data_IF_750444109429
#
_entry.id   IF_750444109429
#
_cell.length_a   1.000
_cell.length_b   1.000
_cell.length_c   1.000
_cell.angle_alpha   90.00
_cell.angle_beta   90.00
_cell.angle_gamma   90.00
#
_symmetry.space_group_name_H-M   'P 1'
#
loop_
_entity.id
_entity.type
_entity.pdbx_description
1 polymer ?
#
# COMPACT_ATOMS: atom_id res chain seq x y z
N UNK A 1 -8.39 12.31 16.46
CA UNK A 1 -8.04 10.65 16.06
C UNK A 1 -9.44 10.62 14.51
N UNK A 2 -9.26 10.32 13.65
CA UNK A 2 -10.41 10.27 12.69
C UNK A 2 -9.94 9.18 11.81
N UNK A 3 -11.53 8.44 11.75
CA UNK A 3 -11.82 7.22 11.39
C UNK A 3 -12.82 7.06 9.89
N UNK A 4 -12.29 6.83 9.09
CA UNK A 4 -12.75 6.80 7.73
C UNK A 4 -13.87 6.05 7.38
N UNK A 5 -15.39 5.76 7.07
CA UNK A 5 -16.24 5.22 6.82
C UNK A 5 -15.78 4.31 4.98
N UNK A 6 -16.28 3.09 5.37
CA UNK A 6 -16.37 2.27 4.32
C UNK A 6 -17.08 2.91 3.15
N UNK A 7 -17.30 3.99 3.45
CA UNK A 7 -18.59 4.12 1.82
C UNK A 7 -17.43 5.05 0.75
N UNK A 8 -17.63 5.27 -0.53
CA UNK A 8 -17.43 5.33 -1.39
C UNK A 8 -17.81 7.03 -1.76
N UNK A 9 -16.84 8.20 -0.81
CA UNK A 9 -17.13 9.17 -1.28
C UNK A 9 -17.14 10.49 -2.71
N UNK A 10 -15.54 9.78 -3.22
CA UNK A 10 -14.68 10.37 -3.61
C UNK A 10 -14.54 9.31 -5.02
N UNK A 11 -14.28 9.72 -6.09
CA UNK A 11 -14.11 9.59 -7.57
C UNK A 11 -12.07 8.47 -7.30
N UNK A 12 -12.21 7.05 -7.12
CA UNK A 12 -11.29 6.46 -6.54
C UNK A 12 -9.80 7.07 -7.46
N UNK A 13 -9.09 6.61 -7.57
CA UNK A 13 -7.91 6.59 -8.17
C UNK A 13 -7.42 5.66 -9.23
N UNK A 14 -7.65 5.41 -10.80
CA UNK A 14 -7.17 4.87 -11.61
C UNK A 14 -6.17 4.79 -11.51
N UNK A 15 -5.78 2.66 -12.03
CA UNK A 15 -4.53 2.20 -11.52
C UNK A 15 -4.63 1.88 -13.69
N UNK A 16 -3.32 2.41 -13.98
CA UNK A 16 -2.80 2.40 -15.04
C UNK A 16 -2.14 0.92 -15.54
N UNK A 17 -2.02 0.43 -16.66
CA UNK A 17 -1.04 -0.99 -16.71
C UNK A 17 0.32 -0.66 -17.11
N UNK A 18 0.28 0.63 -17.39
CA UNK A 18 1.97 1.95 -17.29
C UNK A 18 2.61 1.68 -16.05
N UNK A 19 1.22 2.14 -14.75
CA UNK A 19 1.80 2.12 -13.38
C UNK A 19 1.96 1.31 -12.78
N UNK A 20 1.77 -0.39 -13.20
CA UNK A 20 2.21 -1.80 -12.81
C UNK A 20 3.35 -1.70 -13.50
N UNK A 21 4.12 -1.76 -14.78
CA UNK A 21 4.54 -2.45 -15.45
C UNK A 21 5.97 -1.39 -15.12
N UNK A 22 5.51 0.06 -15.08
CA UNK A 22 7.00 0.46 -14.41
C UNK A 22 7.10 0.68 -13.01
N UNK A 23 6.32 -0.17 -12.30
CA UNK A 23 6.40 -0.39 -10.99
C UNK A 23 6.29 0.74 -10.10
N UNK A 24 5.59 1.60 -10.90
CA UNK A 24 5.19 2.91 -10.36
C UNK A 24 4.54 2.95 -8.53
N UNK A 25 4.77 3.46 -8.03
CA UNK A 25 4.64 3.52 -6.46
C UNK A 25 4.34 1.98 -5.74
N UNK A 26 5.50 1.61 -6.34
CA UNK A 26 5.93 -0.09 -6.05
C UNK A 26 4.80 -1.25 -6.03
N UNK A 27 3.61 -0.91 -6.84
CA UNK A 27 2.51 -1.69 -7.60
C UNK A 27 3.10 -2.58 -8.45
N UNK A 28 3.44 -4.34 -7.93
CA UNK A 28 3.96 -4.93 -8.49
C UNK A 28 2.46 -6.30 -9.16
N UNK A 29 1.18 -6.31 -8.70
CA UNK A 29 0.21 -6.82 -9.39
C UNK A 29 -1.24 -6.52 -9.41
N UNK A 30 -1.67 -6.06 -10.18
CA UNK A 30 -3.17 -5.56 -9.88
C UNK A 30 -4.09 -5.93 -11.11
N UNK A 31 -4.98 -6.99 -10.47
CA UNK A 31 -6.33 -7.86 -11.53
C UNK A 31 -7.43 -8.30 -10.33
N UNK A 32 -8.00 -8.68 -10.92
CA UNK A 32 -9.46 -9.37 -10.41
C UNK A 32 -9.53 -10.20 -8.94
N UNK A 33 -8.39 -10.50 -8.81
CA UNK A 33 -8.07 -11.34 -7.07
C UNK A 33 -7.25 -11.18 -6.59
N UNK A 34 -6.01 -9.98 -6.63
CA UNK A 34 -5.03 -9.75 -5.50
C UNK A 34 -4.55 -8.18 -6.77
N UNK A 35 -4.50 -7.57 -5.81
CA UNK A 35 -3.61 -6.09 -5.88
C UNK A 35 -2.79 -5.94 -4.67
N UNK A 36 -1.54 -5.90 -5.71
CA UNK A 36 -0.52 -5.94 -4.69
C UNK A 36 0.83 -5.16 -5.02
N UNK A 37 1.35 -4.67 -3.63
CA UNK A 37 2.16 -3.17 -3.81
C UNK A 37 3.11 -3.76 -2.42
N UNK A 38 4.77 -3.63 -3.44
CA UNK A 38 6.26 -4.25 -2.85
C UNK A 38 6.39 -3.00 -1.34
N UNK A 39 6.13 -3.64 -0.02
CA UNK A 39 6.45 -2.07 0.92
C UNK A 39 8.00 -2.42 1.70
N UNK A 40 8.60 -3.12 1.23
CA UNK A 40 9.57 -3.64 1.71
C UNK A 40 10.94 -2.86 0.70
N UNK A 41 11.75 -1.52 1.62
CA UNK A 41 12.55 -1.44 1.44
C UNK A 41 13.99 -2.09 1.44
N UNK A 42 14.27 -2.78 0.42
CA UNK A 42 15.65 -3.68 0.56
C UNK A 42 16.11 -3.88 -0.81
N UNK A 43 17.34 -4.16 -0.39
CA UNK A 43 18.32 -4.27 -2.07
C UNK A 43 18.80 -2.79 -1.95
N UNK A 44 18.88 -2.18 -3.62
CA UNK A 44 19.95 -1.26 -3.95
C UNK A 44 19.94 -0.06 -3.16
N UNK A 45 18.27 0.54 -2.58
CA UNK A 45 18.26 1.41 -1.45
C UNK A 45 19.19 1.23 -0.24
N UNK A 46 18.55 -0.15 0.76
CA UNK A 46 19.99 -0.55 1.42
C UNK A 46 21.21 -0.20 1.36
N UNK A 47 21.77 -1.04 0.39
CA UNK A 47 23.11 -1.27 -0.25
C UNK A 47 23.54 0.27 -0.31
N UNK A 48 22.91 1.12 -0.83
CA UNK A 48 23.57 2.72 -1.40
C UNK A 48 23.52 3.03 -0.38
N UNK A 49 22.63 3.25 0.82
CA UNK A 49 22.54 3.88 2.25
C UNK A 49 23.78 3.58 3.18
N UNK A 50 23.89 2.22 2.82
CA UNK A 50 25.28 0.84 4.00
C UNK A 50 26.32 1.45 3.25
N UNK A 51 26.20 1.80 2.09
CA UNK A 51 27.94 1.95 1.46
C UNK A 51 28.41 3.37 1.83
N UNK A 52 27.38 4.57 1.80
CA UNK A 52 27.50 5.71 1.82
C UNK A 52 28.05 5.46 3.47
N UNK A 53 27.40 5.72 4.02
CA UNK A 53 27.35 5.78 5.95
C UNK A 53 28.68 4.43 6.15
N UNK A 54 29.35 4.03 5.35
CA UNK A 54 30.70 3.01 5.40
C UNK A 54 31.62 4.37 4.80
N UNK A 55 31.45 4.54 3.51
CA UNK A 55 32.82 4.81 2.90
C UNK A 55 32.89 6.77 2.77
N UNK A 56 32.00 7.10 3.43
CA UNK A 56 32.06 8.77 3.94
C UNK A 56 33.01 9.10 4.96
N UNK A 57 32.42 8.33 6.15
CA UNK A 57 33.44 8.09 7.29
C UNK A 57 34.86 7.79 7.27
N UNK A 58 34.78 7.01 6.26
CA UNK A 58 36.31 6.32 6.24
C UNK A 58 37.14 7.45 5.32
N UNK A 59 36.19 8.72 4.39
CA UNK A 59 36.73 9.52 3.58
C UNK A 59 37.37 10.39 5.00
N UNK A 60 36.20 10.94 5.50
CA UNK A 60 36.66 12.23 6.31
C UNK A 60 37.72 11.93 7.40
N UNK A 61 37.61 10.16 7.94
CA UNK A 61 39.10 9.72 8.62
C UNK A 61 39.73 10.69 8.15
N UNK A 62 40.14 10.12 6.68
CA UNK A 62 41.66 10.82 6.51
C UNK A 62 41.84 12.31 6.36
N UNK A 63 41.16 13.04 6.87
CA UNK A 63 40.93 14.63 7.28
C UNK A 63 41.81 14.84 8.70
N UNK A 64 40.92 14.39 9.65
CA UNK A 64 41.99 14.34 10.73
C UNK A 64 43.49 13.77 10.83
N UNK A 65 43.85 14.48 12.00
CA UNK A 65 45.12 14.48 12.00
C UNK A 65 45.87 12.97 12.23
N UNK A 66 47.16 12.42 12.26
CA UNK A 66 47.33 10.97 12.42
C UNK A 66 47.40 10.67 13.69
N UNK A 67 47.27 11.45 14.75
CA UNK A 67 47.51 11.17 16.64
C UNK A 67 45.58 11.40 16.52
N UNK A 68 45.03 11.51 16.13
CA UNK A 68 43.97 12.00 16.45
C UNK A 68 42.80 10.25 16.15
N UNK A 69 43.17 9.57 17.52
CA UNK A 69 42.57 8.34 17.67
C UNK A 69 41.25 8.66 17.95
N UNK A 70 40.89 8.92 18.90
CA UNK A 70 39.23 8.99 19.45
C UNK A 70 38.49 9.50 18.24
N UNK A 71 38.75 10.93 17.43
CA UNK A 71 37.77 11.33 16.72
C UNK A 71 37.30 10.40 15.61
N UNK A 72 38.77 9.47 15.01
CA UNK A 72 38.35 8.55 13.98
C UNK A 72 37.66 7.40 14.20
N UNK A 73 37.93 6.51 15.65
CA UNK A 73 36.87 5.67 16.24
C UNK A 73 35.51 6.41 16.28
N UNK A 74 35.02 7.18 16.99
CA UNK A 74 33.86 7.92 17.28
C UNK A 74 33.11 7.69 15.66
N UNK A 75 34.16 8.29 14.69
CA UNK A 75 33.30 8.80 13.58
C UNK A 75 32.63 7.46 12.61
N UNK A 76 33.89 6.70 12.74
CA UNK A 76 33.77 5.23 12.04
C UNK A 76 32.68 4.07 12.40
N UNK A 77 32.95 4.59 14.40
CA UNK A 77 31.68 3.37 14.94
C UNK A 77 30.27 3.62 15.00
N UNK A 78 30.09 5.36 14.83
CA UNK A 78 28.71 5.58 14.86
C UNK A 78 28.10 5.48 13.47
N UNK A 79 28.75 5.71 12.56
CA UNK A 79 28.29 5.75 10.73
C UNK A 79 28.74 4.16 10.53
N UNK A 80 29.91 3.52 10.28
CA UNK A 80 30.73 2.78 9.92
C UNK A 80 29.42 1.25 10.60
N UNK A 81 29.30 1.23 11.64
CA UNK A 81 28.16 -0.22 12.42
C UNK A 81 26.84 0.11 11.98
N UNK A 82 26.54 1.36 11.63
CA UNK A 82 25.12 1.12 11.06
C UNK A 82 25.13 0.88 9.83
N UNK A 83 26.37 1.26 8.60
CA UNK A 83 26.39 1.00 7.74
C UNK A 83 26.51 -0.94 7.14
N UNK A 84 27.17 -1.42 7.83
CA UNK A 84 27.45 -3.02 7.71
C UNK A 84 26.28 -3.24 8.26
N UNK A 85 25.09 -2.99 8.61
CA UNK A 85 24.01 -3.33 10.02
C UNK A 85 23.17 -3.09 8.35
N UNK A 86 23.16 -2.21 7.97
CA UNK A 86 21.79 -1.41 6.93
C UNK A 86 22.49 -2.61 5.24
N UNK A 87 24.14 -2.68 5.30
CA UNK A 87 23.99 -3.47 4.30
C UNK A 87 23.75 -5.15 4.13
N UNK A 88 23.80 -5.69 5.65
CA UNK A 88 23.24 -6.97 5.65
C UNK A 88 22.10 -7.28 5.78
N UNK A 89 21.16 -5.93 6.07
CA UNK A 89 19.61 -5.55 6.08
C UNK A 89 18.55 -6.03 4.29
N UNK A 90 19.56 -5.16 3.71
CA UNK A 90 19.48 -5.45 2.26
C UNK A 90 19.59 -6.85 1.79
N UNK A 91 20.36 -7.73 2.11
CA UNK A 91 20.50 -8.93 1.80
C UNK A 91 19.56 -10.07 2.63
N UNK A 92 18.96 -9.72 3.92
CA UNK A 92 18.41 -10.69 5.00
C UNK A 92 17.28 -10.39 4.98
N UNK A 93 16.36 -9.25 4.96
CA UNK A 93 15.69 -8.33 5.25
C UNK A 93 14.18 -9.20 4.75
N UNK A 94 13.53 -9.97 4.90
CA UNK A 94 11.92 -10.40 4.31
C UNK A 94 11.70 -9.48 3.37
N UNK A 95 11.17 -10.42 2.07
CA UNK A 95 10.26 -9.18 1.50
C UNK A 95 8.74 -9.45 1.73
N UNK A 96 8.18 -7.86 2.05
CA UNK A 96 6.65 -7.31 2.77
C UNK A 96 5.75 -6.96 1.75
N UNK A 97 4.91 -7.68 1.80
CA UNK A 97 3.92 -7.01 0.81
C UNK A 97 2.83 -6.15 1.14
N UNK A 98 2.05 -5.01 1.15
CA UNK A 98 0.48 -4.65 1.03
C UNK A 98 -0.04 -5.78 -0.03
N UNK A 99 -0.90 -6.61 0.74
CA UNK A 99 -1.78 -7.29 -0.34
C UNK A 99 -3.18 -7.44 -0.18
N UNK A 100 -4.05 -7.15 -1.17
CA UNK A 100 -5.68 -6.81 -1.28
C UNK A 100 -6.07 -8.00 -1.85
N UNK A 101 -6.61 -9.16 -0.75
CA UNK A 101 -7.63 -10.33 -1.48
C UNK A 101 -9.01 -10.03 -1.44
N UNK A 102 -8.97 -9.79 -2.61
CA UNK A 102 -10.65 -9.29 -2.98
C UNK A 102 -11.87 -10.41 -2.75
N UNK A 103 -11.39 -11.58 -3.04
CA UNK A 103 -12.30 -12.88 -2.86
C UNK A 103 -12.09 -13.30 -1.23
N UNK A 104 -11.20 -13.39 -0.90
CA UNK A 104 -11.19 -13.61 0.53
C UNK A 104 -11.76 -12.35 1.79
N UNK A 105 -11.81 -11.21 0.96
CA UNK A 105 -11.89 -10.05 1.76
C UNK A 105 -11.00 -9.84 2.88
N UNK A 106 -10.00 -9.72 2.60
CA UNK A 106 -8.72 -9.68 3.46
C UNK A 106 -7.96 -8.78 3.14
N UNK A 107 -7.31 -7.96 3.98
CA UNK A 107 -6.29 -7.10 3.75
C UNK A 107 -4.79 -8.09 4.27
N UNK A 108 -3.78 -7.89 3.52
CA UNK A 108 -2.62 -8.80 4.48
C UNK A 108 -1.88 -7.35 4.69
N UNK A 109 -1.66 -6.75 5.89
CA UNK A 109 -0.88 -5.40 6.09
C UNK A 109 0.78 -6.07 6.37
N UNK A 110 1.18 -4.95 5.77
CA UNK A 110 3.06 -5.40 6.21
C UNK A 110 3.52 -4.55 7.61
N UNK A 111 4.05 -5.36 8.18
CA UNK A 111 4.25 -4.01 9.50
C UNK A 111 6.10 -4.03 9.71
N UNK A 112 6.43 -3.17 10.34
CA UNK A 112 7.80 -2.49 10.28
C UNK A 112 8.08 -3.57 11.41
N UNK A 113 9.39 -3.88 11.38
CA UNK A 113 10.31 -5.12 12.13
C UNK A 113 9.22 -5.84 12.82
N UNK A 114 8.24 -6.22 12.07
CA UNK A 114 6.97 -7.51 12.68
C UNK A 114 6.71 -8.91 11.55
N UNK A 115 6.53 -9.38 11.77
CA UNK A 115 5.71 -9.76 10.62
C UNK A 115 4.32 -9.44 10.29
N UNK A 116 4.21 -10.14 8.88
CA UNK A 116 2.52 -9.17 8.44
C UNK A 116 1.27 -10.08 9.05
N UNK A 117 0.21 -8.92 8.98
CA UNK A 117 -0.59 -9.64 9.87
C UNK A 117 -2.36 -9.21 8.52
N UNK A 118 -3.07 -10.15 8.70
CA UNK A 118 -4.27 -10.75 7.42
C UNK A 118 -5.47 -9.48 8.52
N UNK A 119 -5.42 -8.97 8.23
CA UNK A 119 -6.76 -8.23 8.72
C UNK A 119 -8.00 -8.16 7.87
N UNK A 120 -9.88 -8.80 8.13
CA UNK A 120 -10.73 -8.85 7.69
C UNK A 120 -11.22 -7.32 6.88
N UNK A 121 -11.52 -7.12 5.68
CA UNK A 121 -11.69 -5.63 5.63
C UNK A 121 -13.38 -5.31 5.95
N UNK A 122 -13.53 -6.43 6.20
CA UNK A 122 -15.43 -6.29 6.71
C UNK A 122 -14.93 -5.73 8.14
N UNK A 123 -14.09 -6.02 9.10
CA UNK A 123 -14.18 -5.87 10.96
C UNK A 123 -13.03 -4.78 10.78
N UNK A 124 -11.79 -4.81 10.02
CA UNK A 124 -10.92 -3.47 9.97
C UNK A 124 -11.48 -2.18 9.83
N UNK A 125 -10.54 -1.45 10.56
CA UNK A 125 -10.96 0.12 10.33
C UNK A 125 -9.70 0.80 9.87
N UNK A 126 -10.17 1.75 9.21
CA UNK A 126 -9.15 2.85 7.99
C UNK A 126 -9.30 4.08 9.18
N UNK A 127 -7.71 4.67 9.58
CA UNK A 127 -7.53 5.63 10.12
C UNK A 127 -7.08 6.97 9.90
N UNK A 128 -6.87 8.21 9.68
CA UNK A 128 -6.29 9.35 9.43
C UNK A 128 -5.20 9.62 10.85
N UNK A 129 -4.19 9.49 10.21
CA UNK A 129 -3.05 10.06 11.65
C UNK A 129 -2.35 11.24 10.84
N UNK A 130 -2.70 12.69 11.40
CA UNK A 130 -2.16 13.55 10.95
C UNK A 130 -0.51 13.24 11.77
N UNK A 131 0.08 13.94 11.21
CA UNK A 131 1.93 14.09 11.26
C UNK A 131 2.67 15.37 10.87
N UNK A 132 3.24 15.92 11.64
CA UNK A 132 3.88 17.00 11.30
C UNK A 132 5.17 16.85 10.11
N UNK A 133 4.88 16.82 8.97
CA UNK A 133 5.71 16.48 8.10
C UNK A 133 6.81 17.73 8.15
N UNK A 134 6.51 18.92 8.56
CA UNK A 134 7.53 20.05 8.78
C UNK A 134 6.95 21.01 9.54
N UNK A 135 7.50 22.51 9.40
CA UNK A 135 7.27 23.57 10.54
C UNK A 135 5.94 23.96 9.54
N UNK A 136 4.76 24.09 10.12
CA UNK A 136 3.43 24.20 9.37
C UNK A 136 2.99 23.55 8.71
N UNK A 137 3.46 22.36 8.32
CA UNK A 137 2.68 21.71 7.45
C UNK A 137 2.01 20.04 7.77
N UNK A 138 0.80 20.08 7.87
CA UNK A 138 -0.05 18.96 8.42
C UNK A 138 -0.19 17.68 6.95
N UNK A 139 0.61 16.73 6.66
CA UNK A 139 0.18 15.63 6.31
C UNK A 139 -0.44 14.67 6.90
N UNK A 140 -1.65 14.38 5.90
CA UNK A 140 -2.51 13.10 6.91
C UNK A 140 -1.57 11.98 5.69
N UNK A 141 -1.90 11.14 6.94
CA UNK A 141 -1.77 8.96 6.40
C UNK A 141 -2.73 8.51 6.58
N UNK A 142 -3.09 7.42 5.65
CA UNK A 142 -4.21 6.36 5.95
C UNK A 142 -3.20 5.58 6.52
N UNK A 143 -3.99 4.83 7.65
CA UNK A 143 -3.47 3.70 8.16
C UNK A 143 -4.83 2.41 8.40
N UNK A 144 -4.66 1.31 8.32
CA UNK A 144 -4.94 0.01 8.09
C UNK A 144 -5.34 -0.71 9.53
N UNK A 145 -6.17 -0.89 10.55
CA UNK A 145 -5.74 -1.40 11.87
C UNK A 145 -7.15 -2.58 12.02
N UNK A 146 -6.54 -3.53 12.53
CA UNK A 146 -7.78 -4.86 13.00
C UNK A 146 -8.92 -4.06 14.14
N UNK A 147 -8.48 -3.31 15.30
CA UNK A 147 -8.92 -2.81 16.04
C UNK A 147 -9.09 -0.98 16.67
N UNK A 148 -10.21 -0.54 16.90
CA UNK A 148 -9.92 0.98 17.65
C UNK A 148 -9.10 1.04 18.76
N UNK A 149 -8.89 0.18 19.60
CA UNK A 149 -8.42 0.05 20.93
C UNK A 149 -7.17 -1.01 20.84
N UNK A 150 -6.67 -1.36 19.97
CA UNK A 150 -5.74 -1.78 19.21
C UNK A 150 -4.68 -1.71 18.29
N UNK A 151 -5.12 -0.49 17.92
CA UNK A 151 -4.09 0.44 16.78
C UNK A 151 -2.57 -0.26 16.37
N UNK A 152 -1.83 -0.79 17.32
CA UNK A 152 -0.52 -1.37 17.02
C UNK A 152 -0.63 -2.54 16.28
N UNK A 153 -1.97 -3.06 15.74
CA UNK A 153 -2.22 -4.39 14.39
C UNK A 153 -2.84 -3.83 13.52
N UNK A 154 -1.65 -3.47 12.27
CA UNK A 154 -1.99 -2.89 11.39
C UNK A 154 -0.94 -2.09 10.57
N UNK A 155 -1.22 -1.75 9.59
CA UNK A 155 -0.12 -0.97 8.95
C UNK A 155 -0.46 0.28 8.32
N UNK A 156 0.19 0.70 7.52
CA UNK A 156 -0.20 2.08 6.57
C UNK A 156 -0.63 2.04 5.52
N UNK A 157 -1.30 2.33 4.64
CA UNK A 157 -2.35 1.84 3.41
C UNK A 157 -1.29 3.43 2.78
N UNK A 158 -1.17 4.47 2.73
CA UNK A 158 -1.08 5.88 1.99
C UNK A 158 -0.52 6.67 3.04
N UNK A 159 0.31 7.65 2.27
CA UNK A 159 0.63 9.37 2.62
C UNK A 159 0.09 10.32 1.83
N UNK A 160 -0.27 9.58 0.61
CA UNK A 160 -1.23 10.67 -0.47
C UNK A 160 -2.39 10.38 -0.60
N UNK A 161 -3.27 11.11 -1.18
CA UNK A 161 -4.28 11.32 -2.09
C UNK A 161 -5.61 10.25 -0.84
N UNK A 162 -5.52 10.35 0.20
CA UNK A 162 -6.13 9.51 1.04
C UNK A 162 -7.49 9.50 0.94
N UNK A 163 -8.36 10.36 0.48
CA UNK A 163 -9.64 10.25 0.01
C UNK A 163 -10.10 9.25 -0.73
N UNK A 164 -8.96 9.79 -2.32
CA UNK A 164 -8.91 8.63 -3.86
C UNK A 164 -8.84 7.55 -3.41
N UNK A 165 -7.49 7.02 -2.48
CA UNK A 165 -6.78 5.66 -2.30
C UNK A 165 -7.79 4.85 -1.38
N UNK A 166 -8.37 5.54 -0.55
CA UNK A 166 -9.81 4.98 0.82
C UNK A 166 -10.77 4.48 -0.77
N UNK A 167 -11.42 5.67 -1.23
CA UNK A 167 -12.24 5.01 -2.64
C UNK A 167 -11.67 3.96 -3.13
N UNK A 168 -10.84 3.99 -3.80
CA UNK A 168 -9.88 2.66 -4.31
C UNK A 168 -10.16 1.41 -3.64
N UNK A 169 -9.82 1.50 -2.29
CA UNK A 169 -9.61 0.30 -1.47
C UNK A 169 -11.26 -0.14 -1.20
N UNK A 170 -11.90 0.84 -0.95
CA UNK A 170 -13.42 0.13 -0.53
C UNK A 170 -13.87 -0.63 -2.08
N UNK A 171 -13.89 0.13 -3.14
CA UNK A 171 -14.41 -0.16 -4.58
C UNK A 171 -13.56 -1.93 -4.69
N UNK A 172 -12.27 -1.99 -4.87
CA UNK A 172 -11.39 -3.22 -4.98
C UNK A 172 -12.15 -3.98 -4.10
N UNK A 173 -12.25 -4.04 -2.95
CA UNK A 173 -12.79 -5.10 -1.96
C UNK A 173 -13.83 -5.31 -1.66
N UNK A 174 -14.88 -4.47 -2.59
CA UNK A 174 -16.05 -4.95 -2.74
C UNK A 174 -16.19 -5.68 -4.14
N UNK A 175 -16.10 -7.36 -3.47
CA UNK A 175 -16.32 -8.48 -4.64
C UNK A 175 -17.26 -8.33 -5.85
N UNK A 176 -18.56 -7.53 -5.44
CA UNK A 176 -20.06 -7.59 -6.14
C UNK A 176 -19.66 -6.59 -6.66
N UNK A 177 -19.21 -5.77 -6.89
CA UNK A 177 -18.97 -4.39 -7.39
C UNK A 177 -17.54 -4.63 -8.62
N UNK A 178 -18.08 -4.06 -10.15
CA UNK A 178 -17.15 -3.73 -10.85
C UNK A 178 -16.00 -3.93 -10.45
N UNK A 179 -14.70 -4.34 -11.11
CA UNK A 179 -13.38 -3.52 -11.10
C UNK A 179 -13.67 -2.42 -11.10
N UNK A 180 -12.62 -1.60 -10.36
CA UNK A 180 -12.69 0.00 -10.16
C UNK A 180 -11.85 0.37 -11.42
N UNK A 181 -12.10 1.66 -11.58
CA UNK A 181 -11.41 2.57 -12.95
C UNK A 181 -9.82 2.38 -13.40
N UNK A 182 -9.21 2.44 -14.36
CA UNK A 182 -8.24 1.93 -14.50
C UNK A 182 -8.11 0.79 -15.88
N UNK A 183 -7.22 0.86 -16.54
CA UNK A 183 -6.67 -0.18 -17.86
C UNK A 183 -6.12 -1.15 -17.35
N UNK A 184 -5.62 -1.37 -15.87
CA UNK A 184 -4.83 -2.62 -15.39
C UNK A 184 -5.59 -3.43 -15.17
N UNK A 185 -6.75 -3.30 -14.83
CA UNK A 185 -7.98 -4.38 -15.19
C UNK A 185 -8.74 -4.77 -16.35
N UNK A 186 -8.57 -3.77 -16.86
CA UNK A 186 -9.39 -4.37 -18.27
C UNK A 186 -9.55 -5.52 -18.91
N UNK A 187 -7.77 -6.53 -19.22
CA UNK A 187 -8.02 -7.67 -19.38
C UNK A 187 -8.83 -8.84 -18.20
N UNK A 188 -9.06 -8.69 -17.38
CA UNK A 188 -10.11 -9.35 -15.79
C UNK A 188 -11.16 -8.47 -15.91
N UNK A 189 -12.01 -7.35 -16.48
CA UNK A 189 -13.82 -7.04 -16.65
C UNK A 189 -14.50 -8.11 -17.08
N UNK A 190 -14.13 -8.35 -17.99
CA UNK A 190 -15.30 -9.73 -18.55
C UNK A 190 -15.11 -10.54 -17.78
N UNK A 191 -13.96 -11.28 -17.51
CA UNK A 191 -14.36 -12.65 -16.37
C UNK A 191 -14.96 -12.31 -15.03
N UNK A 192 -14.43 -11.56 -14.88
CA UNK A 192 -15.24 -10.33 -13.38
C UNK A 192 -17.00 -10.20 -13.38
N UNK A 193 -17.00 -9.92 -14.62
CA UNK A 193 -18.51 -9.51 -14.78
C UNK A 193 -19.59 -10.98 -15.33
N UNK A 194 -18.62 -12.41 -15.80
CA UNK A 194 -19.05 -13.43 -15.99
C UNK A 194 -19.18 -14.05 -14.56
N UNK A 195 -18.14 -13.95 -13.99
CA UNK A 195 -18.50 -14.21 -12.35
C UNK A 195 -19.75 -13.83 -11.63
N UNK A 196 -19.92 -12.49 -11.68
CA UNK A 196 -20.72 -12.08 -10.84
C UNK A 196 -22.58 -12.10 -11.46
N UNK A 197 -22.66 -12.50 -13.11
CA UNK A 197 -23.90 -12.95 -13.53
C UNK A 197 -23.91 -14.25 -12.85
N UNK A 198 -22.60 -15.26 -12.84
CA UNK A 198 -23.17 -16.49 -12.43
C UNK A 198 -23.81 -16.55 -10.88
N UNK A 199 -23.22 -15.28 -10.12
CA UNK A 199 -23.78 -15.06 -8.94
C UNK A 199 -25.07 -14.78 -8.68
N UNK A 200 -25.57 -14.30 -9.34
CA UNK A 200 -26.93 -13.51 -9.79
C UNK A 200 -26.73 -11.97 -9.64
N UNK A 201 -25.68 -11.52 -10.06
CA UNK A 201 -25.41 -10.15 -9.71
C UNK A 201 -25.84 -9.61 -8.15
N UNK A 202 -24.88 -10.23 -6.68
CA UNK A 202 -25.27 -9.78 -5.63
C UNK A 202 -24.80 -7.87 -5.41
N UNK A 203 -25.86 -7.64 -4.20
CA UNK A 203 -26.16 -6.50 -4.50
C UNK A 203 -24.41 -5.76 -3.49
N UNK A 204 -23.74 -4.73 -3.62
CA UNK A 204 -22.49 -4.26 -3.20
C UNK A 204 -22.38 -4.31 -1.51
N UNK A 205 -21.19 -4.13 -1.26
CA UNK A 205 -21.29 -4.93 0.14
C UNK A 205 -21.07 -3.66 1.21
N UNK A 206 -20.47 -2.50 0.21
CA UNK A 206 -20.11 -0.81 0.65
C UNK A 206 -20.90 -0.29 0.21
N UNK A 207 -21.54 1.12 0.92
CA UNK A 207 -22.07 2.13 0.11
C UNK A 207 -21.05 2.41 -0.85
N UNK A 208 -22.04 3.25 -1.85
CA UNK A 208 -21.40 4.77 -2.77
C UNK A 208 -22.22 6.05 -2.96
N UNK A 209 -21.61 6.91 -3.29
CA UNK A 209 -22.32 8.29 -3.32
C UNK A 209 -21.80 9.11 -4.56
N UNK A 210 -21.33 7.84 -5.51
CA UNK A 210 -21.25 7.90 -6.63
C UNK A 210 -21.29 6.73 -7.56
N UNK A 211 -21.58 6.98 -9.09
CA UNK A 211 -22.13 5.99 -9.73
C UNK A 211 -21.21 4.72 -9.87
N UNK A 212 -21.08 3.52 -9.87
CA UNK A 212 -20.16 2.60 -10.39
C UNK A 212 -20.59 1.61 -11.72
N UNK A 213 -20.29 2.27 -12.39
CA UNK A 213 -20.97 1.85 -14.13
C UNK A 213 -19.78 0.21 -14.18
N UNK A 214 -20.58 -0.17 -14.65
CA UNK A 214 -20.02 -1.62 -15.71
C UNK A 214 -18.79 -1.05 -16.58
N UNK A 215 -18.32 -1.91 -17.41
CA UNK A 215 -17.23 -1.64 -18.27
C UNK A 215 -18.13 -0.42 -19.53
N UNK A 216 -19.74 -1.36 -20.20
CA UNK A 216 -19.98 -1.30 -21.05
C UNK A 216 -21.46 -0.76 -20.73
N UNK A 217 -22.59 0.07 -21.69
CA UNK A 217 -23.42 0.40 -21.55
C UNK A 217 -24.50 -0.77 -20.95
N UNK A 218 -24.07 -2.19 -22.17
CA UNK A 218 -24.74 -3.57 -22.31
C UNK A 218 -24.67 -4.51 -20.90
N UNK A 219 -23.40 -4.24 -20.39
CA UNK A 219 -22.92 -4.95 -18.93
C UNK A 219 -23.99 -4.86 -18.09
N UNK A 220 -24.35 -3.05 -18.17
CA UNK A 220 -24.53 -2.60 -16.88
C UNK A 220 -26.22 -2.57 -17.38
N UNK A 221 -27.02 -3.33 -18.58
CA UNK A 221 -28.47 -3.00 -18.54
C UNK A 221 -28.49 -4.54 -18.15
N UNK A 222 -27.39 -5.50 -18.20
CA UNK A 222 -27.91 -6.68 -17.97
C UNK A 222 -28.03 -7.34 -16.36
N UNK A 223 -26.71 -6.33 -15.93
CA UNK A 223 -26.79 -6.42 -14.20
C UNK A 223 -27.85 -5.65 -13.96
N UNK A 224 -28.72 -4.60 -14.73
CA UNK A 224 -29.90 -4.55 -14.10
C UNK A 224 -30.98 -4.72 -14.17
N UNK A 225 -31.42 -5.96 -15.01
CA UNK A 225 -32.29 -7.12 -15.37
C UNK A 225 -32.01 -7.89 -14.41
N UNK A 226 -31.11 -8.87 -14.28
CA UNK A 226 -30.85 -9.97 -13.35
C UNK A 226 -30.67 -9.71 -12.47
N UNK A 227 -30.04 -8.55 -11.76
CA UNK A 227 -29.42 -8.14 -10.14
C UNK A 227 -31.08 -7.11 -9.73
N UNK A 228 -31.56 -6.66 -11.06
CA UNK A 228 -32.76 -5.94 -10.05
C UNK A 228 -32.38 -4.54 -9.52
N UNK A 229 -30.78 -4.05 -9.85
CA UNK A 229 -30.89 -2.75 -9.22
C UNK A 229 -29.55 -2.53 -9.83
#
# INVERSE_FOLDING_TARGET
>A
MEYLSKTIKEKPKGITQETVESNKYFIEEANDLFYKEKRTARGWMSWGIGIVLIIVPIIISFFFKSDDFWPKIIILTIFGIPGVVTVIYGFVAPIKYLVFDRMNGVIVMPRNFRSTVTIPFSSGFARVKHINSSPGVISGMLAFVSSKSKDRVGGLLTEYNIKNYWAFTIWYMDKNRPLPPGDAFDRYRQQDFERRKAEGFPKPLYPSKISTPEATPEQQAERKRIGGW
#
